data_IF_415195668485
#
_entry.id   IF_415195668485
#
_cell.length_a   1.000
_cell.length_b   1.000
_cell.length_c   1.000
_cell.angle_alpha   90.00
_cell.angle_beta   90.00
_cell.angle_gamma   90.00
#
_symmetry.space_group_name_H-M   'P 1'
#
loop_
_entity.id
_entity.type
_entity.pdbx_description
1 polymer ?
#
# COMPACT_ATOMS: atom_id res chain seq x y z
N UNK A 1 -12.43 10.85 -40.74
CA UNK A 1 -11.99 9.02 -40.52
C UNK A 1 -11.31 9.20 -39.43
N UNK A 2 -10.63 9.30 -38.34
CA UNK A 2 -10.19 9.01 -37.37
C UNK A 2 -10.96 9.16 -36.42
N UNK A 3 -12.22 10.26 -36.18
CA UNK A 3 -12.74 10.47 -34.93
C UNK A 3 -13.81 9.10 -34.90
N UNK A 4 -14.59 8.40 -35.97
CA UNK A 4 -15.44 7.95 -36.31
C UNK A 4 -15.04 6.43 -35.63
N UNK A 5 -13.56 6.12 -36.71
CA UNK A 5 -13.16 4.65 -35.95
C UNK A 5 -12.95 4.70 -34.28
N UNK A 6 -12.35 5.82 -33.41
CA UNK A 6 -12.29 6.15 -32.40
C UNK A 6 -13.80 5.87 -31.75
N UNK A 7 -14.92 6.28 -32.53
CA UNK A 7 -15.89 6.03 -31.60
C UNK A 7 -16.80 4.73 -31.42
N UNK A 8 -16.42 4.23 -33.00
CA UNK A 8 -16.48 2.61 -32.65
C UNK A 8 -15.60 1.59 -32.08
N UNK A 9 -14.48 2.41 -31.90
CA UNK A 9 -14.04 1.10 -30.78
C UNK A 9 -14.21 1.74 -29.47
N UNK A 10 -14.47 2.77 -28.90
CA UNK A 10 -15.31 2.70 -27.59
C UNK A 10 -16.18 1.84 -27.64
N UNK A 11 -17.09 2.11 -28.38
CA UNK A 11 -18.73 1.31 -28.51
C UNK A 11 -18.68 0.04 -28.14
N UNK A 12 -17.38 -0.37 -29.11
CA UNK A 12 -16.88 -2.11 -28.95
C UNK A 12 -16.55 -2.23 -27.44
N UNK A 13 -15.40 -1.31 -27.12
CA UNK A 13 -15.24 -1.92 -25.89
C UNK A 13 -15.62 -2.01 -24.66
N UNK A 14 -16.95 -0.60 -24.23
CA UNK A 14 -17.98 -0.83 -23.36
C UNK A 14 -19.04 -1.95 -24.01
N UNK A 15 -19.25 -2.06 -25.59
CA UNK A 15 -20.04 -3.03 -24.76
C UNK A 15 -19.75 -4.51 -24.25
N UNK A 16 -18.51 -5.01 -24.65
CA UNK A 16 -17.74 -6.38 -24.55
C UNK A 16 -18.04 -6.10 -22.82
N UNK A 17 -17.69 -4.48 -21.89
CA UNK A 17 -17.16 -4.60 -20.80
C UNK A 17 -18.50 -4.76 -19.74
N UNK A 18 -19.79 -4.17 -20.46
CA UNK A 18 -20.76 -4.23 -19.70
C UNK A 18 -21.32 -5.96 -19.91
N UNK A 19 -21.16 -6.83 -20.68
CA UNK A 19 -21.95 -8.33 -20.63
C UNK A 19 -20.66 -8.46 -19.43
N UNK A 20 -19.59 -7.87 -18.85
CA UNK A 20 -19.33 -8.52 -17.63
C UNK A 20 -19.56 -8.06 -16.59
N UNK A 21 -20.57 -6.78 -16.47
CA UNK A 21 -21.71 -6.03 -15.64
C UNK A 21 -20.45 -4.73 -14.99
N UNK A 22 -19.23 -4.34 -16.01
CA UNK A 22 -18.46 -3.34 -15.89
C UNK A 22 -19.71 -2.03 -16.23
N UNK A 23 -19.60 -0.87 -15.07
CA UNK A 23 -20.53 0.33 -15.37
C UNK A 23 -19.88 1.03 -16.64
N UNK A 24 -20.54 2.08 -17.50
CA UNK A 24 -20.38 2.95 -18.46
C UNK A 24 -18.87 3.76 -18.10
N UNK A 25 -19.03 4.04 -16.91
CA UNK A 25 -18.01 5.12 -16.42
C UNK A 25 -16.96 4.32 -16.06
N UNK A 26 -16.63 2.89 -15.56
CA UNK A 26 -15.62 2.53 -15.83
C UNK A 26 -15.39 1.71 -17.06
N UNK A 27 -15.93 1.36 -18.09
CA UNK A 27 -15.86 1.11 -19.26
C UNK A 27 -14.89 2.55 -20.12
N UNK A 28 -14.99 3.41 -19.68
CA UNK A 28 -14.38 4.61 -20.40
C UNK A 28 -13.10 5.01 -19.33
N UNK A 29 -12.80 4.84 -18.14
CA UNK A 29 -11.95 4.50 -17.57
C UNK A 29 -10.96 3.57 -18.57
N UNK A 30 -11.10 2.55 -18.41
CA UNK A 30 -10.35 1.55 -18.84
C UNK A 30 -10.04 1.25 -20.32
N UNK A 31 -10.80 2.42 -21.26
CA UNK A 31 -10.74 2.84 -22.52
C UNK A 31 -10.04 3.61 -22.49
N UNK A 32 -9.76 5.06 -21.80
CA UNK A 32 -8.30 6.29 -21.39
C UNK A 32 -7.30 4.98 -21.51
N UNK A 33 -7.30 4.58 -20.47
CA UNK A 33 -5.93 3.58 -19.85
C UNK A 33 -5.46 2.75 -21.04
N UNK A 34 -5.95 2.34 -21.30
CA UNK A 34 -5.56 1.35 -22.85
C UNK A 34 -5.96 1.00 -24.24
N UNK A 35 -6.77 1.70 -24.31
CA UNK A 35 -6.87 2.57 -25.60
C UNK A 35 -7.49 1.23 -26.30
N UNK A 36 -7.20 1.32 -27.60
CA UNK A 36 -7.85 -0.24 -28.99
C UNK A 36 -7.63 -1.53 -28.01
N UNK A 37 -6.45 -1.73 -27.40
CA UNK A 37 -5.77 -2.60 -26.61
C UNK A 37 -6.71 -3.16 -24.83
N UNK A 38 -7.98 -2.70 -25.12
CA UNK A 38 -8.33 -2.57 -23.68
C UNK A 38 -9.43 -3.98 -23.14
N UNK A 39 -9.80 -4.79 -24.58
CA UNK A 39 -10.53 -5.88 -24.77
C UNK A 39 -9.57 -6.96 -24.04
N UNK A 40 -8.38 -6.94 -25.22
CA UNK A 40 -7.27 -7.80 -24.97
C UNK A 40 -6.66 -7.72 -23.12
N UNK A 41 -6.44 -6.98 -23.02
CA UNK A 41 -5.95 -6.20 -21.84
C UNK A 41 -7.03 -7.03 -20.81
N UNK A 42 -7.90 -6.60 -20.95
CA UNK A 42 -9.15 -7.69 -19.82
C UNK A 42 -9.14 -8.97 -19.99
N UNK A 43 -9.07 -9.19 -21.11
CA UNK A 43 -8.79 -10.30 -21.63
C UNK A 43 -8.01 -11.99 -21.14
N UNK A 44 -6.54 -10.80 -20.89
CA UNK A 44 -5.40 -11.25 -20.78
C UNK A 44 -5.10 -11.52 -18.86
N UNK A 45 -5.55 -10.73 -18.69
CA UNK A 45 -5.61 -10.28 -17.00
C UNK A 45 -6.34 -9.17 -16.53
N UNK A 46 -7.72 -9.46 -16.03
CA UNK A 46 -8.82 -8.71 -15.58
C UNK A 46 -8.00 -8.05 -14.34
N UNK A 47 -7.31 -8.63 -13.75
CA UNK A 47 -7.03 -8.24 -11.98
C UNK A 47 -6.01 -6.58 -12.17
N UNK A 48 -5.08 -6.87 -13.63
CA UNK A 48 -4.88 -5.64 -13.67
C UNK A 48 -5.53 -4.20 -13.89
N UNK A 49 -7.02 -4.37 -13.76
CA UNK A 49 -7.57 -2.96 -13.58
C UNK A 49 -7.77 -2.61 -12.29
N UNK A 50 -7.50 -3.14 -11.30
CA UNK A 50 -7.06 -3.08 -9.49
C UNK A 50 -6.23 -2.26 -9.35
N UNK A 51 -5.14 -2.53 -10.44
CA UNK A 51 -3.67 -1.88 -10.35
C UNK A 51 -3.43 -0.56 -10.87
N UNK A 52 -4.47 -0.60 -12.26
CA UNK A 52 -4.03 0.36 -13.32
C UNK A 52 -4.95 1.82 -13.63
N UNK A 53 -6.16 1.33 -12.85
CA UNK A 53 -7.38 2.25 -12.53
C UNK A 53 -7.80 2.70 -11.64
N UNK A 54 -7.60 3.70 -10.76
CA UNK A 54 -8.35 4.46 -9.99
C UNK A 54 -9.84 4.07 -10.05
N UNK A 55 -10.14 3.70 -8.55
CA UNK A 55 -11.68 3.22 -8.28
C UNK A 55 -11.75 2.05 -8.78
N UNK A 56 -11.40 1.08 -9.56
CA UNK A 56 -11.53 -0.15 -9.73
C UNK A 56 -10.45 -1.22 -8.42
N UNK A 57 -10.99 -1.33 -7.39
CA UNK A 57 -10.51 -2.38 -6.65
C UNK A 57 -10.45 -3.90 -6.82
N UNK A 58 -9.71 -4.56 -6.12
CA UNK A 58 -9.76 -6.37 -6.59
C UNK A 58 -11.01 -6.86 -6.00
N UNK A 59 -11.70 -6.52 -5.64
CA UNK A 59 -13.85 -7.38 -5.56
C UNK A 59 -14.02 -6.76 -6.78
N UNK A 60 -14.07 -5.99 -7.45
CA UNK A 60 -15.17 -5.24 -8.63
C UNK A 60 -13.59 -5.70 -9.76
N UNK A 61 -12.36 -6.13 -9.41
CA UNK A 61 -11.60 -6.84 -10.89
C UNK A 61 -12.30 -8.32 -10.50
N UNK A 62 -12.74 -8.94 -9.52
CA UNK A 62 -12.45 -10.48 -8.77
C UNK A 62 -13.59 -10.63 -9.35
N UNK A 63 -14.97 -9.30 -9.28
CA UNK A 63 -16.25 -9.94 -9.98
C UNK A 63 -16.47 -10.10 -11.47
N UNK A 64 -15.61 -9.01 -12.13
CA UNK A 64 -15.38 -9.18 -13.42
C UNK A 64 -14.80 -10.39 -13.97
N UNK A 65 -13.56 -10.78 -13.88
CA UNK A 65 -12.99 -12.19 -13.68
C UNK A 65 -13.47 -13.08 -13.75
N UNK A 66 -14.59 -13.63 -12.55
CA UNK A 66 -15.34 -14.66 -12.25
C UNK A 66 -16.70 -15.13 -13.33
N UNK A 67 -17.02 -13.59 -13.73
CA UNK A 67 -18.03 -13.37 -15.13
C UNK A 67 -17.68 -14.25 -16.44
N UNK A 68 -16.19 -13.91 -16.82
CA UNK A 68 -15.24 -13.96 -17.60
C UNK A 68 -14.80 -15.73 -17.69
N UNK A 69 -15.04 -16.11 -16.40
CA UNK A 69 -14.80 -17.73 -16.28
C UNK A 69 -13.59 -17.87 -15.57
N UNK A 70 -12.39 -17.26 -15.11
CA UNK A 70 -11.82 -17.13 -14.29
C UNK A 70 -11.73 -17.98 -13.27
N UNK A 71 -10.95 -19.44 -13.03
CA UNK A 71 -10.97 -20.16 -12.16
C UNK A 71 -10.49 -19.35 -10.76
N UNK A 72 -11.39 -20.22 -9.67
CA UNK A 72 -10.74 -19.76 -8.38
C UNK A 72 -9.60 -19.55 -7.76
N UNK A 73 -8.40 -20.95 -8.19
CA UNK A 73 -7.24 -20.80 -8.13
C UNK A 73 -6.59 -20.41 -9.20
N UNK A 74 -6.82 -19.50 -10.06
CA UNK A 74 -5.89 -19.13 -10.91
C UNK A 74 -5.01 -17.83 -10.23
N UNK A 75 -3.58 -17.78 -10.66
CA UNK A 75 -2.83 -17.82 -10.06
C UNK A 75 -2.43 -15.90 -9.97
N UNK A 76 -3.19 -15.54 -11.27
CA UNK A 76 -2.97 -13.79 -11.19
C UNK A 76 -4.21 -13.40 -9.70
N UNK A 77 -5.74 -14.42 -9.67
CA UNK A 77 -6.16 -14.30 -8.68
C UNK A 77 -5.37 -13.82 -7.78
N UNK A 78 -5.14 -14.85 -7.30
CA UNK A 78 -4.05 -15.10 -5.60
C UNK A 78 -3.02 -13.85 -5.64
N UNK A 79 -2.46 -13.71 -6.82
CA UNK A 79 -1.39 -12.74 -6.31
C UNK A 79 -2.27 -11.38 -6.22
N UNK A 80 -3.27 -10.60 -7.10
CA UNK A 80 -4.11 -9.85 -6.75
C UNK A 80 -4.60 -9.63 -5.48
N UNK A 81 -5.36 -11.07 -5.47
CA UNK A 81 -5.51 -11.32 -3.26
C UNK A 81 -5.31 -11.47 -2.55
N UNK A 82 -3.54 -11.47 -2.75
CA UNK A 82 -2.28 -11.27 -1.71
C UNK A 82 -2.30 -9.85 -1.71
N UNK A 83 -2.27 -9.04 -2.73
CA UNK A 83 -1.92 -7.61 -2.67
C UNK A 83 -3.38 -7.07 -1.85
N UNK A 84 -4.24 -7.48 -2.27
CA UNK A 84 -5.52 -6.61 -1.73
C UNK A 84 -5.50 -6.76 0.30
N UNK A 85 -5.42 -7.97 0.14
CA UNK A 85 -4.66 -8.00 2.03
C UNK A 85 -3.72 -7.97 2.41
N UNK A 86 -3.61 -7.46 1.81
CA UNK A 86 -2.39 -6.75 2.85
C UNK A 86 -2.17 -5.42 2.46
N UNK A 87 -2.80 -4.79 2.05
CA UNK A 87 -3.34 -3.10 1.59
C UNK A 87 -4.67 -3.21 3.32
N UNK A 88 -5.06 -4.07 2.69
CA UNK A 88 -6.18 -3.95 4.18
C UNK A 88 -5.67 -4.58 5.18
N UNK A 89 -4.83 -5.22 5.63
CA UNK A 89 -3.99 -5.36 7.28
C UNK A 89 -3.24 -3.64 7.36
N UNK A 90 -2.59 -3.10 6.00
CA UNK A 90 -2.31 -2.06 6.26
C UNK A 90 -3.12 -0.35 6.36
N UNK A 91 -4.42 -1.14 6.15
CA UNK A 91 -5.04 0.12 6.50
C UNK A 91 -5.62 -0.19 7.70
N UNK A 92 -5.31 -1.21 8.73
CA UNK A 92 -5.55 -1.62 9.89
C UNK A 92 -3.95 -1.39 11.04
N UNK A 93 -3.40 -1.10 10.24
CA UNK A 93 -2.00 -0.33 10.95
C UNK A 93 -0.58 -1.03 10.71
N UNK A 94 -0.52 -2.40 10.37
CA UNK A 94 0.06 -3.46 10.47
C UNK A 94 1.07 -2.56 8.61
N UNK A 95 2.64 -3.01 8.74
CA UNK A 95 2.95 -2.80 7.94
C UNK A 95 3.68 -4.39 6.57
N UNK A 96 3.55 -5.07 7.84
CA UNK A 96 3.68 -6.62 7.13
C UNK A 96 2.59 -7.64 7.93
N UNK A 97 2.63 -8.96 7.82
CA UNK A 97 1.72 -10.23 7.54
C UNK A 97 2.56 -11.16 7.54
N UNK A 98 2.65 -11.88 8.98
CA UNK A 98 3.50 -13.19 9.05
C UNK A 98 2.94 -14.40 8.07
N UNK A 99 3.81 -15.27 7.32
CA UNK A 99 3.48 -15.52 5.87
C UNK A 99 2.00 -16.51 6.00
N UNK A 100 2.38 -17.71 7.32
CA UNK A 100 1.48 -18.35 7.51
C UNK A 100 -0.45 -17.64 7.95
N UNK A 101 0.10 -16.86 8.46
CA UNK A 101 -1.27 -15.74 8.83
C UNK A 101 -1.88 -15.34 7.42
N UNK A 102 -0.94 -14.85 6.23
CA UNK A 102 -1.48 -14.35 5.37
C UNK A 102 -1.96 -15.24 4.89
N UNK A 103 -1.79 -16.20 4.51
CA UNK A 103 -1.82 -17.55 3.42
C UNK A 103 -2.94 -17.89 4.44
N UNK A 104 -3.63 -18.08 5.34
CA UNK A 104 -4.61 -18.12 5.85
C UNK A 104 -5.96 -17.17 5.51
N UNK A 105 -5.69 -16.04 5.48
CA UNK A 105 -6.49 -14.94 5.65
C UNK A 105 -6.64 -14.79 3.54
N UNK A 106 -5.62 -14.92 3.09
CA UNK A 106 -6.18 -15.25 1.48
C UNK A 106 -6.76 -16.18 1.31
N UNK A 107 -7.05 -17.62 1.73
CA UNK A 107 -7.60 -18.43 1.74
C UNK A 107 -8.94 -18.33 2.07
N UNK A 108 -9.23 -17.48 3.13
CA UNK A 108 -10.30 -17.51 3.51
C UNK A 108 -11.19 -15.82 2.73
N UNK A 109 -10.36 -15.13 2.32
CA UNK A 109 -10.73 -14.03 1.24
C UNK A 109 -10.97 -14.93 -0.35
N UNK A 110 -10.28 -15.37 -0.71
CA UNK A 110 -10.28 -16.13 -2.10
C UNK A 110 -11.34 -17.60 -2.48
N UNK A 111 -11.65 -17.86 -1.13
CA UNK A 111 -11.88 -19.35 -1.42
C UNK A 111 -11.10 -20.29 -2.10
N UNK A 112 -10.17 -20.19 -1.81
CA UNK A 112 -8.88 -20.89 -2.83
C UNK A 112 -8.21 -21.99 -2.20
N UNK A 113 -7.76 -22.72 -2.74
CA UNK A 113 -7.03 -23.85 -2.12
C UNK A 113 -5.34 -23.54 -1.40
N UNK A 114 -4.51 -23.78 -0.55
CA UNK A 114 -3.79 -23.38 -0.05
C UNK A 114 -2.17 -23.54 -0.87
N UNK A 115 -1.86 -23.98 -1.49
CA UNK A 115 -1.01 -24.41 -2.90
C UNK A 115 -0.83 -23.12 -3.65
N UNK A 116 -1.95 -22.85 -4.05
CA UNK A 116 -2.05 -21.92 -5.84
C UNK A 116 -1.62 -20.44 -4.83
N UNK A 117 -2.14 -20.03 -3.25
CA UNK A 117 -2.01 -18.85 -3.00
C UNK A 117 -0.33 -19.05 -2.16
N UNK A 118 0.52 -20.06 -1.92
CA UNK A 118 2.07 -20.41 -1.66
C UNK A 118 2.87 -20.08 -3.12
N UNK A 119 2.07 -20.75 -4.20
CA UNK A 119 2.46 -20.23 -5.24
C UNK A 119 2.81 -18.62 -5.57
N UNK A 120 1.62 -17.72 -5.45
CA UNK A 120 1.63 -16.96 -5.74
C UNK A 120 2.86 -16.09 -4.84
N UNK A 121 2.50 -16.42 -3.98
CA UNK A 121 3.60 -15.75 -2.65
C UNK A 121 5.27 -15.71 -3.87
N UNK A 122 5.72 -17.16 -3.52
CA UNK A 122 6.57 -17.39 -3.87
C UNK A 122 7.20 -16.49 -5.50
N UNK A 123 6.62 -16.78 -6.39
CA UNK A 123 6.43 -15.90 -7.36
C UNK A 123 6.37 -14.74 -7.50
N UNK A 124 5.47 -13.72 -6.94
CA UNK A 124 5.72 -12.49 -5.98
C UNK A 124 7.00 -11.88 -5.56
N UNK A 125 7.51 -12.69 -4.47
CA UNK A 125 8.75 -12.86 -3.80
C UNK A 125 9.96 -12.68 -5.56
N UNK A 126 9.65 -13.81 -6.12
CA UNK A 126 10.61 -13.97 -6.86
C UNK A 126 10.89 -12.40 -8.10
N UNK A 127 10.01 -12.09 -8.16
CA UNK A 127 9.33 -10.24 -8.87
C UNK A 127 10.02 -8.73 -8.09
N UNK A 128 9.67 -9.42 -7.46
CA UNK A 128 10.50 -8.31 -5.94
C UNK A 128 9.01 -7.63 -5.89
N UNK A 129 7.33 -8.25 -6.43
CA UNK A 129 6.68 -7.64 -5.95
C UNK A 129 6.36 -7.50 -4.44
N UNK A 130 6.73 -8.99 -3.61
CA UNK A 130 6.97 -8.66 -2.44
C UNK A 130 8.22 -8.78 -1.67
N UNK A 131 8.52 -8.33 -0.33
CA UNK A 131 9.76 -8.59 0.34
C UNK A 131 9.59 -9.46 1.85
N UNK A 132 10.50 -10.43 1.42
CA UNK A 132 10.14 -11.49 2.67
C UNK A 132 11.28 -11.29 3.88
N UNK A 133 11.11 -10.99 4.62
CA UNK A 133 12.46 -10.94 6.23
C UNK A 133 11.74 -11.79 7.06
N UNK A 134 12.79 -13.12 7.01
CA UNK A 134 12.33 -14.40 8.34
C UNK A 134 11.00 -14.73 7.73
N UNK A 135 9.94 -14.42 8.55
CA UNK A 135 8.83 -14.95 8.38
C UNK A 135 7.59 -13.56 8.03
N UNK A 136 8.44 -12.50 7.79
CA UNK A 136 7.63 -11.59 7.52
C UNK A 136 7.16 -10.96 6.01
N UNK A 137 6.26 -10.91 5.74
CA UNK A 137 5.82 -10.39 4.04
C UNK A 137 5.27 -9.07 4.14
N UNK A 138 6.33 -8.25 3.31
CA UNK A 138 5.72 -7.06 3.02
C UNK A 138 5.91 -6.66 1.84
N UNK A 139 5.11 -5.65 1.39
CA UNK A 139 4.53 -4.60 0.31
C UNK A 139 6.10 -3.94 0.51
N UNK A 140 6.75 -3.78 -0.33
CA UNK A 140 7.89 -3.24 -0.97
C UNK A 140 7.73 -1.71 -0.65
N UNK A 141 7.10 -0.84 -0.58
CA UNK A 141 6.78 0.91 -0.13
C UNK A 141 7.06 0.44 1.99
N UNK A 142 6.50 -0.26 1.88
CA UNK A 142 6.14 -0.67 3.60
C UNK A 142 7.81 -1.33 4.07
N UNK A 143 8.22 -2.31 3.45
CA UNK A 143 9.93 -2.86 4.43
C UNK A 143 10.81 -1.02 3.50
N UNK A 144 10.98 -0.48 2.72
CA UNK A 144 11.52 0.22 2.65
C UNK A 144 11.46 1.88 3.46
N UNK A 145 9.99 2.01 3.50
CA UNK A 145 9.86 3.21 4.67
C UNK A 145 10.37 2.90 6.06
N UNK A 146 9.91 1.72 6.58
CA UNK A 146 10.35 1.20 7.62
C UNK A 146 11.79 1.52 8.12
N UNK A 147 12.70 0.53 6.84
CA UNK A 147 14.28 1.10 6.63
C UNK A 147 14.96 2.43 6.99
N UNK A 148 13.92 2.95 5.94
CA UNK A 148 14.27 3.71 5.83
C UNK A 148 14.22 5.02 7.14
N UNK A 149 12.98 4.89 7.64
CA UNK A 149 13.08 5.71 8.77
C UNK A 149 13.81 4.90 10.19
N UNK A 150 14.00 3.60 10.22
CA UNK A 150 15.33 3.38 11.35
C UNK A 150 16.68 3.80 11.01
N UNK A 151 17.17 4.12 9.59
CA UNK A 151 18.61 4.62 9.11
C UNK A 151 18.00 5.89 9.52
N UNK A 152 17.65 6.74 9.61
CA UNK A 152 17.17 8.19 9.95
C UNK A 152 17.24 8.01 11.34
N UNK A 153 16.77 7.68 12.17
CA UNK A 153 16.48 7.86 13.64
C UNK A 153 17.74 7.77 13.99
N UNK A 154 18.71 6.59 13.95
CA UNK A 154 19.96 6.03 14.17
C UNK A 154 20.41 6.68 13.76
N UNK A 155 21.17 7.35 12.68
CA UNK A 155 21.50 8.69 12.18
C UNK A 155 21.37 9.95 13.08
N UNK A 156 20.31 10.01 13.56
CA UNK A 156 19.89 10.99 14.10
C UNK A 156 20.16 11.26 15.83
N UNK A 157 20.32 9.71 16.06
CA UNK A 157 20.76 9.51 17.32
C UNK A 157 22.38 9.48 17.55
N UNK A 158 23.40 9.36 16.37
CA UNK A 158 24.79 9.28 16.53
C UNK A 158 24.91 10.41 16.75
N UNK A 159 24.28 11.66 16.07
CA UNK A 159 24.95 12.90 15.85
C UNK A 159 24.98 13.91 17.03
N UNK A 160 25.82 14.36 17.30
CA UNK A 160 25.83 15.51 18.48
C UNK A 160 25.48 16.62 18.48
N UNK A 161 24.54 16.84 19.41
CA UNK A 161 23.74 18.27 19.57
C UNK A 161 25.24 19.69 20.28
N UNK A 162 25.34 20.16 19.59
CA UNK A 162 25.96 21.14 20.35
C UNK A 162 25.15 21.92 21.08
N UNK A 163 25.43 21.74 22.79
CA UNK A 163 24.71 22.19 23.45
C UNK A 163 25.38 23.69 23.82
N UNK A 164 24.69 24.30 23.00
CA UNK A 164 25.56 25.78 23.61
C UNK A 164 24.08 26.47 24.16
N UNK A 165 23.34 26.22 25.51
CA UNK A 165 22.76 26.99 26.17
C UNK A 165 23.16 26.26 27.38
N UNK A 166 22.91 27.62 28.11
CA UNK A 166 22.87 27.42 29.56
C UNK A 166 21.61 27.42 30.34
N UNK A 167 20.55 25.89 30.14
CA UNK A 167 19.51 25.90 30.30
C UNK A 167 18.66 26.14 31.28
N UNK A 168 19.34 26.26 32.90
CA UNK A 168 19.01 26.58 33.94
C UNK A 168 18.66 28.42 33.63
N UNK A 169 19.44 29.49 33.28
CA UNK A 169 19.48 30.68 32.65
C UNK A 169 17.77 30.91 31.78
N UNK A 170 18.17 30.21 30.78
CA UNK A 170 17.25 29.99 29.66
C UNK A 170 16.06 29.89 30.47
N UNK A 171 15.79 28.80 30.91
CA UNK A 171 14.11 28.57 31.67
C UNK A 171 13.91 29.47 32.61
N UNK A 172 14.48 30.11 33.67
CA UNK A 172 14.54 31.45 34.10
C UNK A 172 13.93 32.64 33.38
N UNK A 173 14.76 32.81 32.45
CA UNK A 173 15.04 33.87 31.80
C UNK A 173 13.41 33.78 30.65
N UNK A 174 13.20 32.79 30.29
CA UNK A 174 11.82 32.30 29.34
C UNK A 174 10.39 32.37 30.54
N UNK A 175 10.20 31.90 31.77
CA UNK A 175 9.86 31.84 33.05
C UNK A 175 9.32 33.26 33.19
N UNK A 176 10.42 34.48 33.79
CA UNK A 176 9.95 35.87 33.67
C UNK A 176 9.30 36.39 32.74
N UNK A 177 9.67 36.10 31.16
CA UNK A 177 9.25 36.82 29.74
C UNK A 177 7.70 36.42 30.17
N UNK A 178 7.30 35.24 30.07
CA UNK A 178 6.30 34.81 29.62
C UNK A 178 5.24 34.79 31.23
N UNK A 179 5.77 35.04 32.37
CA UNK A 179 4.80 35.25 33.48
C UNK A 179 4.52 33.85 34.03
N UNK A 180 4.81 32.56 33.32
CA UNK A 180 3.75 31.14 33.97
C UNK A 180 5.70 30.54 34.51
N UNK A 181 5.34 30.22 35.47
CA UNK A 181 6.15 29.21 36.37
C UNK A 181 6.69 27.88 35.76
N UNK A 182 7.35 26.81 35.11
CA UNK A 182 7.16 25.82 34.56
C UNK A 182 7.31 24.74 35.80
N UNK A 183 6.42 23.02 36.07
CA UNK A 183 6.39 22.61 36.83
C UNK A 183 7.98 21.49 36.45
N UNK A 184 8.54 20.70 37.55
CA UNK A 184 9.60 20.20 37.41
C UNK A 184 9.50 18.94 36.54
N UNK A 185 8.64 18.54 35.46
CA UNK A 185 8.62 17.62 34.60
C UNK A 185 8.61 18.54 33.29
N UNK A 186 7.91 19.65 33.16
CA UNK A 186 7.86 20.47 32.16
C UNK A 186 9.72 21.00 31.97
N UNK A 187 10.28 21.11 32.54
CA UNK A 187 11.80 21.86 32.69
C UNK A 187 12.21 20.50 32.19
N UNK A 188 12.53 19.09 32.93
CA UNK A 188 12.66 18.32 32.47
C UNK A 188 12.57 17.66 30.97
N UNK A 189 11.28 17.59 30.63
CA UNK A 189 10.85 17.46 29.22
C UNK A 189 12.03 18.80 28.29
N UNK A 190 12.13 20.03 28.49
CA UNK A 190 12.78 21.27 27.93
C UNK A 190 14.23 20.81 27.77
N UNK A 191 14.36 20.08 28.98
CA UNK A 191 16.00 19.81 29.17
C UNK A 191 16.66 18.60 28.20
N UNK A 192 15.49 18.13 27.97
CA UNK A 192 15.47 16.66 27.42
C UNK A 192 15.41 16.82 25.78
N UNK A 193 14.25 17.52 25.62
CA UNK A 193 14.11 18.00 23.79
C UNK A 193 15.41 18.63 23.53
N UNK A 194 16.12 19.45 24.34
CA UNK A 194 17.21 20.15 24.02
C UNK A 194 18.23 18.81 23.48
N UNK A 195 18.11 18.33 24.14
CA UNK A 195 19.84 17.26 24.26
C UNK A 195 19.54 16.23 23.52
N UNK A 196 18.33 15.74 23.36
CA UNK A 196 17.88 14.43 22.45
C UNK A 196 17.78 14.96 21.24
N UNK A 197 18.04 14.71 19.83
CA UNK A 197 17.79 14.58 18.85
C UNK A 197 16.10 14.01 18.54
N UNK A 198 16.50 12.29 19.20
CA UNK A 198 15.15 11.83 19.24
C UNK A 198 14.66 11.39 20.54
N UNK A 199 13.33 11.66 20.60
CA UNK A 199 12.69 11.57 21.76
C UNK A 199 10.88 10.61 21.30
N UNK A 200 11.24 9.78 22.43
CA UNK A 200 9.98 8.91 22.09
C UNK A 200 9.23 8.88 23.22
N UNK A 201 8.14 8.62 23.45
CA UNK A 201 7.31 8.33 24.64
C UNK A 201 6.45 7.55 24.82
#
# INVERSE_FOLDING_TARGET
>A
RDSWEKQKDIKNVMIFLQQYGVSTAYAAKIYRQYGKDSIDNVKENPYRLADDIWGIGFKTADSIASKMGYEKNDLRRCKSGINYTLNELSNEGHVYAVEEQLIEAAKKLLEADGEPITQAITEMIASENLIRENEAIYLPPFYYSERGTAKKLLALMQGQNPTLFNMQADIKAMEKASGIKYAEVQIAAIAQAVRSKVRVR
#
